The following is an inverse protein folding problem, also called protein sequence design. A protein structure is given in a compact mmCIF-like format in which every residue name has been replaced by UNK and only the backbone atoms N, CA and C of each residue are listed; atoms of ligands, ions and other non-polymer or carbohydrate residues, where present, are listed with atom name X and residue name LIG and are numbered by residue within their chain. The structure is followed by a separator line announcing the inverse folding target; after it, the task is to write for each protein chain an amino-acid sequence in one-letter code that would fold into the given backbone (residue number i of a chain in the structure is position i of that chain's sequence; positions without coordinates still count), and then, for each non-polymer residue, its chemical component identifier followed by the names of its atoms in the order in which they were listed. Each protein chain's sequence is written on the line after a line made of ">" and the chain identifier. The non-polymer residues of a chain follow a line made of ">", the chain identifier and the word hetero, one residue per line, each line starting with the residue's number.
data_IF_846673601953
#
_entry.id   IF_846673601953
#
_cell.length_a   1.000
_cell.length_b   1.000
_cell.length_c   1.000
_cell.angle_alpha   90.00
_cell.angle_beta   90.00
_cell.angle_gamma   90.00
#
_symmetry.space_group_name_H-M   'P 1'
#
loop_
_entity.id
_entity.type
_entity.pdbx_description
1 polymer ?
#
# COMPACT_ATOMS: atom_id res chain seq x y z
N UNK A 1 -16.15 -9.63 -12.13
CA UNK A 1 -14.96 -8.45 -12.79
C UNK A 1 -15.31 -7.44 -12.41
N UNK A 2 -15.08 -6.03 -11.51
CA UNK A 2 -15.15 -4.88 -11.58
C UNK A 2 -14.68 -3.92 -12.97
N UNK A 3 -15.10 -3.39 -13.69
CA UNK A 3 -14.70 -2.58 -14.66
C UNK A 3 -13.21 -1.37 -13.72
N UNK A 4 -13.91 -0.57 -12.69
CA UNK A 4 -13.63 0.32 -12.03
C UNK A 4 -12.81 -0.38 -10.41
N UNK A 5 -11.44 -0.68 -10.19
CA UNK A 5 -11.47 -1.48 -9.14
C UNK A 5 -12.03 -1.41 -7.54
N UNK A 6 -12.35 -0.09 -7.18
CA UNK A 6 -12.78 1.18 -6.43
C UNK A 6 -13.99 1.85 -6.45
N UNK A 7 -14.88 1.78 -5.13
CA UNK A 7 -15.97 3.19 -5.24
C UNK A 7 -15.18 4.33 -5.15
N UNK A 8 -13.78 4.68 -4.35
CA UNK A 8 -13.27 5.96 -4.06
C UNK A 8 -12.84 6.00 -5.34
N UNK A 9 -12.14 5.27 -6.34
CA UNK A 9 -11.52 5.73 -7.53
C UNK A 9 -13.25 6.00 -8.68
N UNK A 10 -13.89 5.29 -8.64
CA UNK A 10 -15.04 5.97 -9.42
C UNK A 10 -15.72 7.48 -9.08
N UNK A 11 -15.83 7.64 -7.69
CA UNK A 11 -16.59 8.63 -6.86
C UNK A 11 -15.66 9.82 -7.16
N UNK A 12 -14.08 9.47 -7.46
CA UNK A 12 -13.42 10.97 -8.21
C UNK A 12 -13.25 11.00 -9.76
N UNK A 13 -13.08 9.88 -10.60
CA UNK A 13 -13.79 9.69 -11.61
C UNK A 13 -15.09 10.49 -12.06
N UNK A 14 -16.03 10.46 -11.44
CA UNK A 14 -17.23 11.42 -11.51
C UNK A 14 -17.24 12.61 -11.20
N UNK A 15 -16.64 12.57 -9.94
CA UNK A 15 -16.24 14.73 -9.55
C UNK A 15 -15.52 15.19 -10.59
N UNK A 16 -14.33 14.53 -11.06
CA UNK A 16 -13.39 15.19 -12.07
C UNK A 16 -14.71 15.26 -13.61
N UNK A 17 -15.14 14.49 -13.58
CA UNK A 17 -16.34 14.21 -14.74
C UNK A 17 -17.12 15.60 -15.11
N UNK A 18 -17.77 15.58 -13.74
CA UNK A 18 -19.02 16.84 -13.19
C UNK A 18 -18.06 18.68 -12.93
N UNK A 19 -16.96 18.16 -13.20
CA UNK A 19 -15.77 19.26 -12.82
C UNK A 19 -15.53 19.89 -14.42
N UNK A 20 -15.19 18.75 -14.76
CA UNK A 20 -14.92 19.44 -16.57
C UNK A 20 -16.14 19.94 -17.08
N UNK A 21 -17.00 19.28 -16.78
CA UNK A 21 -18.34 19.57 -17.38
C UNK A 21 -18.82 21.09 -17.03
N UNK A 22 -18.43 21.10 -15.82
CA UNK A 22 -18.77 22.89 -14.69
C UNK A 22 -18.27 24.03 -16.00
N UNK A 23 -16.49 23.63 -16.03
CA UNK A 23 -15.47 24.64 -16.45
C UNK A 23 -16.10 24.27 -18.26
N UNK A 24 -16.81 24.10 -18.90
CA UNK A 24 -17.48 24.11 -20.02
C UNK A 24 -16.56 23.15 -21.20
N UNK A 25 -16.21 21.57 -21.04
CA UNK A 25 -15.65 21.45 -21.36
C UNK A 25 -16.89 20.23 -22.24
N UNK A 26 -16.57 20.19 -23.43
CA UNK A 26 -17.25 19.52 -24.46
C UNK A 26 -18.28 17.70 -23.78
N UNK A 27 -18.76 17.02 -23.44
CA UNK A 27 -19.14 15.81 -23.03
C UNK A 27 -18.57 15.04 -24.57
N UNK A 28 -18.96 15.48 -25.92
CA UNK A 28 -19.11 14.58 -26.58
C UNK A 28 -17.12 14.26 -27.10
N UNK A 29 -16.50 15.26 -26.38
CA UNK A 29 -15.17 15.39 -26.42
C UNK A 29 -14.59 15.15 -25.43
N UNK A 30 -15.04 14.00 -24.48
CA UNK A 30 -14.52 13.80 -23.00
C UNK A 30 -14.66 12.23 -23.01
N UNK A 31 -13.48 11.78 -22.85
CA UNK A 31 -13.71 10.07 -22.36
C UNK A 31 -12.67 10.00 -21.33
N UNK A 32 -12.83 8.67 -20.83
CA UNK A 32 -12.34 8.30 -19.88
C UNK A 32 -11.30 6.73 -20.14
N UNK A 33 -10.20 6.72 -20.22
CA UNK A 33 -9.08 5.59 -20.57
C UNK A 33 -8.30 4.98 -19.84
N UNK A 34 -8.87 4.13 -19.65
CA UNK A 34 -7.77 3.08 -18.67
C UNK A 34 -6.60 2.99 -18.66
N UNK A 35 -5.61 3.10 -17.73
CA UNK A 35 -4.30 2.32 -18.09
C UNK A 35 -4.26 0.81 -18.54
N UNK A 36 -3.53 0.36 -19.80
CA UNK A 36 -3.04 -1.11 -19.71
C UNK A 36 -1.90 -1.18 -18.97
N UNK A 37 -1.69 -2.73 -18.92
CA UNK A 37 -1.19 -3.19 -18.09
C UNK A 37 0.66 -3.36 -18.11
N UNK A 38 1.07 -2.89 -19.59
CA UNK A 38 2.20 -2.56 -19.92
C UNK A 38 2.33 -0.93 -19.70
N UNK A 39 0.81 0.22 -19.08
CA UNK A 39 1.08 2.07 -19.19
C UNK A 39 1.57 1.92 -17.66
N UNK A 40 0.74 1.27 -16.93
CA UNK A 40 0.24 1.37 -15.75
C UNK A 40 1.34 1.44 -14.62
N UNK A 41 1.91 2.37 -13.83
CA UNK A 41 2.89 2.68 -13.34
C UNK A 41 2.86 1.49 -12.28
N UNK A 42 4.37 1.43 -12.07
CA UNK A 42 4.91 -0.01 -11.08
C UNK A 42 3.77 0.47 -9.85
N UNK A 43 4.04 1.25 -9.14
CA UNK A 43 3.21 1.70 -7.98
C UNK A 43 1.50 1.89 -8.06
N UNK A 44 0.78 1.82 -9.18
CA UNK A 44 -0.72 2.30 -9.63
C UNK A 44 -1.20 0.11 -9.28
N UNK A 45 -2.33 0.49 -8.66
CA UNK A 45 -3.35 -1.04 -8.51
C UNK A 45 -4.33 -0.77 -9.97
N UNK A 46 -4.65 0.92 -10.44
CA UNK A 46 -6.01 0.92 -11.26
C UNK A 46 -5.37 2.16 -11.46
N UNK A 47 -5.34 2.93 -12.88
CA UNK A 47 -5.39 4.32 -13.15
C UNK A 47 -6.30 4.58 -14.42
N UNK A 48 -7.08 5.63 -14.46
CA UNK A 48 -7.64 6.38 -15.33
C UNK A 48 -7.55 7.55 -15.82
N UNK A 49 -7.24 8.15 -17.63
CA UNK A 49 -7.22 9.57 -17.32
C UNK A 49 -8.25 9.87 -17.73
N UNK A 50 -8.81 11.05 -17.56
CA UNK A 50 -9.54 12.42 -18.57
C UNK A 50 -9.00 12.77 -19.83
N UNK A 51 -9.64 12.32 -20.41
CA UNK A 51 -8.72 12.96 -21.98
C UNK A 51 -9.91 13.53 -22.66
N UNK A 52 -9.37 14.61 -22.94
CA UNK A 52 -9.86 15.75 -23.72
C UNK A 52 -9.55 15.65 -25.72
N UNK A 53 -10.37 15.58 -26.23
CA UNK A 53 -10.28 15.35 -28.02
C UNK A 53 -9.77 16.83 -28.16
N UNK A 54 -8.55 17.58 -28.88
CA UNK A 54 -8.23 18.48 -29.49
C UNK A 54 -7.59 18.43 -30.70
N UNK A 55 -7.46 19.50 -31.57
CA UNK A 55 -6.86 19.56 -32.83
C UNK A 55 -5.82 18.72 -32.87
N UNK A 56 -5.08 18.02 -31.62
CA UNK A 56 -3.95 17.22 -31.63
C UNK A 56 -4.00 16.03 -31.70
N UNK A 57 -5.51 15.58 -31.19
CA UNK A 57 -5.94 14.21 -30.80
C UNK A 57 -6.46 14.32 -29.32
N UNK A 58 -6.72 12.87 -28.83
CA UNK A 58 -6.76 12.95 -27.39
C UNK A 58 -5.31 13.05 -26.77
N UNK A 59 -5.71 14.04 -25.53
CA UNK A 59 -4.39 14.63 -24.92
C UNK A 59 -5.37 14.29 -23.42
N UNK A 60 -3.95 13.47 -22.35
CA UNK A 60 -4.52 13.16 -21.31
C UNK A 60 -4.82 14.98 -20.28
N UNK A 61 -5.68 15.28 -19.56
CA UNK A 61 -5.86 16.38 -18.92
C UNK A 61 -5.75 16.10 -17.27
N UNK A 62 -6.40 14.96 -17.18
CA UNK A 62 -5.98 14.48 -15.64
C UNK A 62 -5.82 13.25 -15.49
N UNK A 63 -4.91 12.91 -14.83
CA UNK A 63 -4.81 11.17 -14.30
C UNK A 63 -5.15 10.69 -12.74
N UNK A 64 -5.92 9.93 -12.47
CA UNK A 64 -6.65 9.13 -11.80
C UNK A 64 -6.05 7.81 -11.01
N UNK A 65 -5.11 8.04 -10.60
CA UNK A 65 -4.26 6.80 -9.98
C UNK A 65 -4.44 6.50 -8.67
N UNK A 66 -4.88 5.31 -8.13
CA UNK A 66 -4.89 4.25 -7.01
C UNK A 66 -3.49 3.90 -6.46
N UNK A 67 -2.77 4.75 -5.75
CA UNK A 67 -1.29 4.08 -6.00
C UNK A 67 -0.91 3.16 -4.08
N UNK A 68 -2.37 2.65 -3.88
CA UNK A 68 -2.68 2.13 -2.53
C UNK A 68 -1.22 3.09 -1.17
N UNK A 69 -0.92 2.19 -0.91
CA UNK A 69 0.43 2.33 0.16
C UNK A 69 1.65 2.64 -0.45
N UNK A 70 1.80 2.57 -1.44
CA UNK A 70 3.34 2.28 -1.97
C UNK A 70 4.25 3.59 -1.87
N UNK A 71 3.83 4.72 -2.18
CA UNK A 71 4.48 5.98 -1.28
C UNK A 71 5.14 5.99 -0.38
N UNK A 72 3.88 5.70 1.00
CA UNK A 72 4.09 6.18 2.36
C UNK A 72 5.55 4.88 2.45
N UNK A 73 5.41 3.61 2.01
CA UNK A 73 6.33 2.38 2.42
C UNK A 73 7.22 2.84 2.26
N UNK A 74 7.68 3.61 0.85
CA UNK A 74 8.95 4.09 0.15
C UNK A 74 9.86 4.60 1.03
N UNK A 75 8.76 5.80 1.29
CA UNK A 75 9.57 6.97 2.06
C UNK A 75 9.31 6.75 3.69
N UNK A 76 9.05 5.95 4.64
CA UNK A 76 9.17 4.90 5.51
C UNK A 76 10.52 4.44 5.63
N UNK A 77 10.32 3.62 4.45
CA UNK A 77 12.09 2.80 4.52
C UNK A 77 13.20 3.15 4.32
N UNK A 78 12.65 4.69 3.15
CA UNK A 78 13.82 5.54 3.09
C UNK A 78 14.53 6.46 4.48
N UNK A 79 13.43 6.96 4.95
CA UNK A 79 13.62 8.00 6.45
C UNK A 79 13.83 7.21 7.98
N UNK A 80 13.41 5.56 8.22
CA UNK A 80 12.91 5.35 9.23
C UNK A 80 11.87 6.05 9.98
N UNK A 81 11.28 7.04 9.34
CA UNK A 81 9.61 7.64 10.04
C UNK A 81 8.72 6.78 9.69
N UNK A 82 7.83 7.02 10.47
CA UNK A 82 6.79 5.81 10.74
C UNK A 82 5.62 6.41 10.31
N UNK A 83 5.62 6.30 8.49
CA UNK A 83 4.36 6.95 8.12
C UNK A 83 3.01 5.77 7.93
N UNK A 84 2.51 5.97 9.42
CA UNK A 84 1.18 5.03 9.09
C UNK A 84 -0.16 6.02 9.82
N UNK A 85 -1.24 5.12 9.70
CA UNK A 85 -2.71 5.55 10.60
C UNK A 85 -3.04 4.53 11.34
N UNK A 86 -2.98 4.86 12.99
CA UNK A 86 -3.43 4.18 13.63
C UNK A 86 -5.27 3.94 14.27
N UNK A 87 -6.10 3.23 13.76
CA UNK A 87 -7.32 3.18 14.31
C UNK A 87 -7.38 2.53 15.45
N UNK A 88 -7.93 2.87 16.58
CA UNK A 88 -8.52 2.18 18.02
C UNK A 88 -9.75 0.82 17.35
N UNK A 89 -9.63 0.08 18.56
CA UNK A 89 -10.38 -1.13 17.83
C UNK A 89 -11.70 -1.06 18.82
N UNK A 90 -12.91 -1.57 18.17
CA UNK A 90 -13.97 -1.04 19.04
C UNK A 90 -14.11 -1.95 20.33
N UNK A 91 -13.59 -3.11 20.41
CA UNK A 91 -13.28 -3.60 21.94
C UNK A 91 -11.78 -3.76 21.67
N UNK A 92 -11.22 -4.05 23.44
CA UNK A 92 -9.73 -4.12 22.79
C UNK A 92 -9.12 -5.77 23.00
N UNK A 93 -8.48 -6.03 22.31
CA UNK A 93 -8.05 -7.53 22.12
C UNK A 93 -7.33 -8.26 22.97
N UNK A 94 -7.07 -9.17 24.12
CA UNK A 94 -6.34 -9.72 24.60
C UNK A 94 -5.77 -10.95 23.72
N UNK A 95 -4.67 -11.26 23.60
CA UNK A 95 -3.98 -12.22 22.95
C UNK A 95 -3.09 -12.50 23.76
N UNK A 96 -2.78 -13.75 23.61
CA UNK A 96 -1.64 -14.75 24.14
C UNK A 96 -0.42 -14.66 23.02
N UNK A 97 0.42 -14.33 24.02
CA UNK A 97 1.84 -14.36 23.62
C UNK A 97 2.90 -14.94 24.41
N UNK A 98 3.02 -15.94 24.03
CA UNK A 98 4.72 -16.91 24.60
C UNK A 98 5.60 -16.37 23.17
N UNK A 99 6.73 -15.38 24.07
CA UNK A 99 7.69 -14.82 23.89
C UNK A 99 9.30 -15.95 24.00
N UNK A 100 10.07 -15.97 23.21
CA UNK A 100 11.32 -16.59 23.46
C UNK A 100 12.23 -15.25 23.46
N UNK A 101 12.16 -15.30 25.10
CA UNK A 101 13.17 -14.76 25.54
C UNK A 101 14.83 -15.43 25.22
N UNK A 102 15.77 -14.81 24.37
CA UNK A 102 17.24 -15.06 24.90
C UNK A 102 17.76 -14.65 25.07
N UNK A 103 19.19 -15.75 26.10
CA UNK A 103 19.81 -15.17 26.68
C UNK A 103 21.28 -14.59 26.04
N UNK A 104 20.92 -13.08 25.68
CA UNK A 104 22.21 -12.47 25.25
C UNK A 104 23.86 -12.96 25.26
N UNK A 105 23.98 -12.73 26.99
CA UNK A 105 25.22 -12.90 27.36
C UNK A 105 25.53 -14.25 26.97
N UNK A 106 24.94 -15.68 27.32
CA UNK A 106 25.19 -17.10 26.53
C UNK A 106 25.82 -17.10 25.03
N UNK A 107 24.68 -16.45 24.38
CA UNK A 107 24.60 -16.87 22.86
C UNK A 107 25.46 -16.02 22.21
N UNK A 108 26.16 -14.77 23.27
CA UNK A 108 27.37 -13.71 22.91
C UNK A 108 28.87 -14.68 22.89
N UNK A 109 28.57 -15.08 24.41
CA UNK A 109 30.04 -16.03 24.60
C UNK A 109 30.39 -16.91 23.49
N UNK A 110 29.11 -18.06 23.36
CA UNK A 110 29.24 -18.93 22.59
C UNK A 110 29.23 -18.64 20.60
N UNK A 111 28.33 -18.05 20.36
CA UNK A 111 28.00 -17.86 19.05
C UNK A 111 28.89 -16.88 18.01
N UNK A 112 29.80 -15.77 19.42
CA UNK A 112 30.10 -14.36 18.83
C UNK A 112 29.77 -13.82 17.24
N UNK A 113 30.10 -13.98 15.94
CA UNK A 113 29.97 -13.28 15.40
C UNK A 113 28.84 -13.96 14.81
N UNK A 114 27.69 -15.32 14.83
CA UNK A 114 27.06 -16.08 14.42
C UNK A 114 25.61 -15.32 15.70
N UNK A 115 26.49 -14.83 16.25
CA UNK A 115 25.37 -14.81 17.81
C UNK A 115 23.68 -13.58 17.49
N UNK A 116 23.96 -12.76 16.39
CA UNK A 116 23.12 -12.02 16.09
C UNK A 116 22.15 -12.43 15.56
N UNK A 117 22.40 -13.75 14.02
CA UNK A 117 21.75 -14.62 13.46
C UNK A 117 20.67 -15.87 14.42
N UNK A 118 21.65 -16.38 15.55
CA UNK A 118 21.33 -16.97 16.43
C UNK A 118 19.98 -16.83 16.91
N UNK A 119 20.46 -15.21 17.95
CA UNK A 119 19.20 -14.42 18.73
C UNK A 119 18.01 -14.33 17.79
N UNK A 120 18.28 -13.98 16.09
CA UNK A 120 17.27 -13.41 15.33
C UNK A 120 16.24 -15.15 15.21
N UNK A 121 16.63 -15.91 15.06
CA UNK A 121 16.44 -17.42 14.83
C UNK A 121 15.80 -17.82 15.77
N UNK A 122 16.14 -17.85 16.74
CA UNK A 122 15.68 -18.21 18.45
C UNK A 122 14.42 -17.37 18.72
N UNK A 123 13.69 -16.45 18.30
CA UNK A 123 12.99 -15.25 18.17
C UNK A 123 11.88 -16.01 17.36
N UNK A 124 11.97 -16.60 16.22
CA UNK A 124 11.34 -17.33 15.49
C UNK A 124 10.42 -18.32 16.31
N UNK A 125 10.82 -18.89 17.63
CA UNK A 125 9.95 -19.71 18.12
C UNK A 125 9.05 -19.17 19.18
N UNK A 126 8.65 -17.63 19.41
CA UNK A 126 7.65 -17.48 19.76
C UNK A 126 6.13 -17.51 19.13
N UNK A 127 5.39 -18.04 20.05
CA UNK A 127 3.69 -18.08 19.49
C UNK A 127 3.27 -16.62 19.59
N UNK A 128 1.72 -16.52 18.85
CA UNK A 128 1.03 -15.11 19.17
C UNK A 128 -0.54 -16.33 18.55
N UNK A 129 -1.61 -16.29 19.89
CA UNK A 129 -2.68 -17.08 19.87
C UNK A 129 -2.35 -18.93 19.39
N UNK A 130 -0.94 -19.23 19.91
CA UNK A 130 -0.79 -20.28 19.94
C UNK A 130 -0.21 -21.07 17.99
N UNK A 131 0.06 -19.99 17.40
CA UNK A 131 0.71 -19.93 16.21
C UNK A 131 1.89 -19.10 15.87
N UNK A 132 3.17 -19.50 15.47
CA UNK A 132 4.05 -19.06 14.82
C UNK A 132 3.96 -17.43 14.61
N UNK A 133 4.50 -16.30 15.69
CA UNK A 133 4.82 -15.39 15.75
C UNK A 133 5.02 -14.15 14.76
N UNK A 134 6.16 -15.08 13.66
CA UNK A 134 6.45 -14.64 12.65
C UNK A 134 5.19 -14.61 11.30
N UNK A 135 4.02 -15.38 11.24
CA UNK A 135 3.45 -15.66 10.03
C UNK A 135 2.48 -14.68 10.40
N UNK A 136 2.08 -13.69 11.51
CA UNK A 136 1.20 -12.14 11.87
C UNK A 136 1.89 -11.30 11.17
N UNK A 137 3.22 -10.91 11.35
CA UNK A 137 3.66 -9.64 11.21
C UNK A 137 5.08 -10.02 9.98
N UNK A 138 4.22 -9.61 8.59
CA UNK A 138 5.15 -9.76 7.52
C UNK A 138 6.41 -9.22 7.05
N UNK A 139 7.59 -9.37 7.06
CA UNK A 139 8.72 -9.01 6.52
C UNK A 139 8.74 -7.79 5.50
#
# INVERSE_FOLDING_TARGET
>A
MKLVANETLGYYMVRVHKYLMHIGVDPKRLRFRQHLTNEMAHYACDCWDAEILTSYGWIECVGIADRACYDLSQHSKATGEKLVAEKVLSEPKTVQVIEAVPNKAAIGKIYKTEAKQVSIDFLKYSLFDGKILFSFFGA
#
